data_IF_379605379808
#
_entry.id   IF_379605379808
#
_cell.length_a   1.000
_cell.length_b   1.000
_cell.length_c   1.000
_cell.angle_alpha   90.00
_cell.angle_beta   90.00
_cell.angle_gamma   90.00
#
_symmetry.space_group_name_H-M   'P 1'
#
loop_
_entity.id
_entity.type
_entity.pdbx_description
1 polymer ?
#
# COMPACT_ATOMS: atom_id res chain seq x y z
N UNK A 1 21.65 -3.83 20.04
CA UNK A 1 20.70 -4.72 19.42
C UNK A 1 19.96 -4.28 17.88
N UNK A 2 20.37 -5.27 16.98
CA UNK A 2 20.23 -4.66 15.38
C UNK A 2 18.90 -5.46 14.74
N UNK A 3 18.22 -4.83 14.34
CA UNK A 3 16.70 -5.75 14.01
C UNK A 3 16.53 -5.40 12.40
N UNK A 4 16.28 -6.21 11.60
CA UNK A 4 15.76 -5.95 10.04
C UNK A 4 14.80 -6.46 10.39
N UNK A 5 13.35 -5.48 9.48
CA UNK A 5 12.19 -6.10 9.22
C UNK A 5 11.83 -5.92 7.91
N UNK A 6 11.30 -6.93 7.16
CA UNK A 6 10.96 -6.87 5.46
C UNK A 6 9.62 -6.83 5.58
N UNK A 7 9.54 -5.87 4.75
CA UNK A 7 8.14 -5.44 4.33
C UNK A 7 7.29 -6.61 3.12
N UNK A 8 6.65 -7.53 3.33
CA UNK A 8 5.53 -7.93 2.51
C UNK A 8 4.06 -8.20 2.15
N UNK A 9 3.04 -9.25 1.75
CA UNK A 9 1.98 -8.71 1.33
C UNK A 9 1.54 -10.32 1.81
N UNK A 10 -0.20 -9.93 2.10
CA UNK A 10 -1.04 -11.01 2.00
C UNK A 10 -1.30 -12.09 0.71
N UNK A 11 -0.81 -11.31 -0.59
CA UNK A 11 -0.65 -11.09 -1.84
C UNK A 11 0.21 -12.72 -1.94
N UNK A 12 1.21 -12.70 -1.10
CA UNK A 12 2.01 -13.54 -1.12
C UNK A 12 1.90 -15.33 -1.08
N UNK A 13 0.45 -15.28 -0.49
CA UNK A 13 -0.07 -16.58 0.14
C UNK A 13 -1.58 -16.62 -1.09
N UNK A 14 -2.17 -15.48 -0.37
CA UNK A 14 -3.35 -15.80 -1.37
C UNK A 14 -3.56 -15.29 -2.64
N UNK A 15 -2.93 -15.22 -3.65
CA UNK A 15 -3.02 -15.69 -5.38
C UNK A 15 -4.26 -15.02 -5.74
N UNK A 16 -3.84 -13.37 -5.31
CA UNK A 16 -4.75 -12.25 -5.97
C UNK A 16 -4.16 -12.47 -7.59
N UNK A 17 -5.53 -12.53 -7.90
CA UNK A 17 -5.67 -12.19 -9.51
C UNK A 17 -5.00 -10.77 -10.06
N UNK A 18 -4.63 -10.84 -11.61
CA UNK A 18 -3.98 -9.85 -11.82
C UNK A 18 -2.97 -9.48 -10.90
N UNK A 19 -2.14 -10.06 -10.09
CA UNK A 19 -0.89 -9.66 -9.22
C UNK A 19 0.47 -10.61 -9.35
N UNK A 20 -0.20 -11.66 -10.47
CA UNK A 20 1.46 -12.00 -10.27
C UNK A 20 2.88 -12.09 -10.58
N UNK A 21 3.31 -10.96 -10.61
CA UNK A 21 4.72 -9.96 -10.53
C UNK A 21 4.94 -9.49 -8.97
N UNK A 22 3.60 -9.00 -8.41
CA UNK A 22 3.64 -8.51 -7.39
C UNK A 22 3.54 -9.49 -5.93
N UNK A 23 2.62 -10.61 -6.21
CA UNK A 23 2.80 -11.41 -5.67
C UNK A 23 4.12 -12.32 -5.15
N UNK A 24 4.87 -12.56 -6.45
CA UNK A 24 6.06 -13.30 -6.94
C UNK A 24 7.34 -12.30 -6.05
N UNK A 25 7.05 -11.21 -6.48
CA UNK A 25 7.94 -10.46 -5.61
C UNK A 25 8.18 -10.10 -3.93
N UNK A 26 6.69 -10.18 -3.67
CA UNK A 26 6.40 -10.23 -2.06
C UNK A 26 6.54 -11.84 -1.47
N UNK A 27 6.68 -12.81 -2.36
CA UNK A 27 6.70 -14.19 -1.96
C UNK A 27 7.98 -14.35 -1.54
N UNK A 28 8.93 -14.12 -3.26
CA UNK A 28 10.56 -13.96 -2.24
C UNK A 28 11.09 -12.85 -1.34
N UNK A 29 10.06 -12.14 -1.07
CA UNK A 29 10.65 -11.13 0.19
C UNK A 29 10.06 -11.74 1.65
N UNK A 30 9.03 -12.98 1.59
CA UNK A 30 8.78 -13.62 2.43
C UNK A 30 9.98 -14.59 2.46
N UNK A 31 9.92 -15.56 1.80
CA UNK A 31 10.85 -16.78 1.76
C UNK A 31 12.31 -16.47 1.61
N UNK A 32 13.24 -15.06 1.91
CA UNK A 32 14.65 -14.61 2.11
C UNK A 32 14.34 -14.62 3.46
N UNK A 33 13.47 -14.16 5.08
CA UNK A 33 13.22 -13.90 5.56
C UNK A 33 14.19 -14.72 6.68
N UNK A 34 13.47 -16.07 6.62
CA UNK A 34 13.85 -17.21 7.00
C UNK A 34 15.84 -17.57 7.15
N UNK A 35 15.81 -17.46 5.87
CA UNK A 35 17.31 -18.13 5.50
C UNK A 35 18.19 -16.69 6.39
N UNK A 36 18.23 -15.17 6.15
CA UNK A 36 18.38 -14.16 6.50
C UNK A 36 18.79 -14.38 8.27
N UNK A 37 17.56 -14.57 8.67
CA UNK A 37 17.26 -14.67 10.36
C UNK A 37 18.90 -15.99 10.30
N UNK A 38 18.88 -16.70 10.23
CA UNK A 38 19.42 -17.89 10.13
C UNK A 38 20.88 -17.37 10.14
N UNK A 39 21.19 -16.99 9.21
CA UNK A 39 22.68 -16.44 8.90
C UNK A 39 22.93 -15.41 9.45
N UNK A 40 22.72 -14.44 9.78
CA UNK A 40 22.67 -13.53 10.67
C UNK A 40 22.81 -13.66 12.14
N UNK A 41 22.10 -14.72 12.77
CA UNK A 41 21.71 -14.98 14.32
C UNK A 41 23.30 -14.27 14.87
N UNK A 42 24.63 -15.37 14.05
CA UNK A 42 25.47 -15.32 15.44
C UNK A 42 26.22 -14.05 15.64
N UNK A 43 25.66 -12.96 14.81
CA UNK A 43 26.17 -11.41 14.52
C UNK A 43 24.83 -11.38 16.12
N UNK A 44 24.21 -11.90 16.31
CA UNK A 44 22.83 -11.04 17.31
C UNK A 44 22.08 -10.21 16.44
N UNK A 45 21.45 -10.33 15.11
CA UNK A 45 21.03 -9.66 14.07
C UNK A 45 19.46 -10.07 14.39
N UNK A 46 18.70 -9.75 14.48
CA UNK A 46 17.38 -10.63 14.04
C UNK A 46 16.49 -9.98 12.85
N UNK A 47 16.03 -11.13 12.10
CA UNK A 47 15.13 -10.51 10.99
C UNK A 47 13.85 -11.03 11.12
N UNK A 48 13.18 -10.59 10.69
CA UNK A 48 11.65 -10.44 10.82
C UNK A 48 10.67 -9.98 9.67
N UNK A 49 9.62 -10.54 9.24
CA UNK A 49 8.63 -10.55 7.93
C UNK A 49 7.29 -9.62 8.22
N UNK A 50 6.36 -8.22 8.47
CA UNK A 50 5.14 -7.81 8.34
C UNK A 50 4.15 -8.66 6.75
N UNK A 51 3.19 -8.82 6.98
CA UNK A 51 2.49 -9.01 5.53
C UNK A 51 1.09 -8.29 6.04
N UNK A 52 1.19 -6.98 5.92
CA UNK A 52 0.18 -6.32 5.66
C UNK A 52 -0.99 -6.44 4.46
N UNK A 53 -2.07 -6.68 4.61
CA UNK A 53 -3.59 -6.90 3.94
C UNK A 53 -3.93 -5.27 3.40
N UNK A 54 -4.92 -5.57 2.64
CA UNK A 54 -5.19 -4.40 2.07
C UNK A 54 -5.68 -3.19 2.96
N UNK A 55 -5.16 -1.39 2.68
CA UNK A 55 -5.15 -0.42 3.38
C UNK A 55 -5.48 0.23 2.32
N UNK A 56 -6.09 1.25 2.85
CA UNK A 56 -5.84 2.42 2.04
C UNK A 56 -4.63 3.08 1.52
N UNK A 57 -4.46 2.80 0.32
CA UNK A 57 -2.89 3.56 -0.11
C UNK A 57 -2.95 4.34 -1.05
N UNK A 58 -2.10 5.49 -0.86
CA UNK A 58 -1.99 6.27 -2.42
C UNK A 58 -2.21 6.01 -3.38
N UNK A 59 -1.76 4.92 -3.62
CA UNK A 59 -1.73 3.88 -4.86
C UNK A 59 -2.81 3.66 -5.32
N UNK A 60 -4.16 3.08 -4.55
CA UNK A 60 -5.03 2.56 -5.14
C UNK A 60 -6.22 3.94 -5.20
N UNK A 61 -5.54 4.90 -4.59
CA UNK A 61 -6.12 6.21 -4.54
C UNK A 61 -6.00 6.44 -5.91
N UNK A 62 -4.95 6.95 -6.59
CA UNK A 62 -4.54 7.22 -7.54
C UNK A 62 -4.81 6.45 -8.96
N UNK A 63 -4.79 5.11 -8.74
CA UNK A 63 -5.52 3.99 -9.92
C UNK A 63 -6.92 4.33 -10.28
N UNK A 64 -7.55 5.23 -9.18
CA UNK A 64 -8.90 5.29 -9.31
C UNK A 64 -9.41 6.65 -9.71
N UNK A 65 -7.75 7.53 -9.48
CA UNK A 65 -8.67 8.89 -9.97
C UNK A 65 -8.30 8.91 -11.28
N UNK A 66 -7.37 7.76 -11.74
CA UNK A 66 -7.02 7.65 -13.19
C UNK A 66 -8.17 7.37 -14.11
N UNK A 67 -8.85 6.36 -13.93
CA UNK A 67 -10.06 5.61 -13.98
C UNK A 67 -11.55 6.48 -13.93
N UNK A 68 -11.50 6.52 -13.01
CA UNK A 68 -12.70 8.24 -12.52
C UNK A 68 -12.42 9.38 -13.95
N UNK A 69 -13.29 9.49 -14.54
CA UNK A 69 -12.80 11.18 -14.71
C UNK A 69 -13.07 11.92 -13.94
N UNK A 70 -11.95 12.98 -14.22
CA UNK A 70 -11.65 13.96 -13.31
C UNK A 70 -12.93 14.87 -12.80
N UNK A 71 -13.06 14.85 -12.07
CA UNK A 71 -14.63 15.82 -10.89
C UNK A 71 -14.36 17.09 -11.43
N UNK A 72 -15.35 16.99 -11.99
CA UNK A 72 -15.77 18.62 -12.74
C UNK A 72 -16.02 19.42 -11.93
N UNK A 73 -14.98 20.10 -11.54
CA UNK A 73 -14.74 21.16 -10.98
C UNK A 73 -15.98 22.39 -11.45
N UNK A 74 -17.04 22.06 -11.30
CA UNK A 74 -18.13 22.98 -11.32
C UNK A 74 -17.82 24.55 -10.26
N UNK A 75 -16.99 25.31 -10.51
CA UNK A 75 -16.91 26.74 -10.46
C UNK A 75 -18.06 27.16 -10.08
N UNK A 76 -18.69 26.99 -8.64
CA UNK A 76 -19.56 27.61 -8.11
C UNK A 76 -19.28 29.16 -8.14
N UNK A 77 -19.35 29.97 -8.61
CA UNK A 77 -18.91 31.41 -8.85
C UNK A 77 -20.50 31.74 -7.94
N UNK A 78 -19.45 32.79 -7.03
CA UNK A 78 -20.60 32.72 -5.90
C UNK A 78 -21.01 34.26 -6.39
N UNK A 79 -22.35 34.03 -6.78
CA UNK A 79 -23.88 34.89 -7.03
C UNK A 79 -24.33 34.90 -5.78
N UNK A 80 -23.85 36.35 -4.78
CA UNK A 80 -24.52 36.87 -3.80
C UNK A 80 -25.65 37.49 -4.24
N UNK A 81 -27.00 37.30 -3.92
CA UNK A 81 -27.96 38.36 -4.10
C UNK A 81 -28.58 38.68 -2.80
N UNK A 82 -28.34 39.87 -2.72
CA UNK A 82 -28.79 40.31 -1.61
C UNK A 82 -30.37 41.27 -1.47
N UNK A 83 -31.15 41.19 -0.26
CA UNK A 83 -32.77 41.71 -0.24
C UNK A 83 -33.70 40.25 -0.90
N UNK A 84 -35.04 39.98 0.06
CA UNK A 84 -35.39 40.87 0.65
C UNK A 84 -36.29 40.11 1.93
N UNK A 85 -35.95 41.03 3.68
CA UNK A 85 -36.52 40.88 4.29
C UNK A 85 -38.25 41.46 4.28
N UNK A 86 -39.04 40.98 4.46
CA UNK A 86 -40.55 41.37 5.29
C UNK A 86 -41.42 40.73 5.25
#
# INVERSE_FOLDING_TARGET
VSIIVNTTSITRNAGQAGQIAYAASKGGVAALTLPMARDLAPYGVRVVAIAPGVFRKRLLITLSSLLLPPPSFHHKRSLTSPSQHT
#
